data_IF_674269615870
#
_entry.id   IF_674269615870
#
_cell.length_a   1.000
_cell.length_b   1.000
_cell.length_c   1.000
_cell.angle_alpha   90.00
_cell.angle_beta   90.00
_cell.angle_gamma   90.00
#
_symmetry.space_group_name_H-M   'P 1'
#
loop_
_entity.id
_entity.type
_entity.pdbx_description
1 polymer ?
#
# COMPACT_ATOMS: atom_id res chain seq x y z
N UNK A 1 34.87 -0.56 5.01
CA UNK A 1 34.58 -1.80 5.67
C UNK A 1 33.84 -2.68 4.90
N UNK A 2 33.71 -3.43 4.77
CA UNK A 2 32.20 -4.58 3.96
C UNK A 2 31.75 -5.11 5.46
N UNK A 3 30.86 -5.00 5.29
CA UNK A 3 29.58 -5.32 6.28
C UNK A 3 28.86 -6.74 5.88
N UNK A 4 28.88 -7.51 6.65
CA UNK A 4 27.88 -9.04 6.35
C UNK A 4 26.65 -8.48 6.77
N UNK A 5 25.98 -8.84 6.00
CA UNK A 5 24.56 -8.95 6.94
C UNK A 5 23.94 -10.18 6.59
N UNK A 6 23.51 -11.03 7.83
CA UNK A 6 22.92 -12.17 7.53
C UNK A 6 21.20 -12.68 7.51
N UNK A 7 20.64 -13.09 6.34
CA UNK A 7 19.34 -13.07 5.95
C UNK A 7 18.75 -14.48 5.90
N UNK A 8 17.40 -14.66 5.85
CA UNK A 8 16.54 -15.82 5.36
C UNK A 8 16.52 -15.57 3.97
N UNK A 9 16.80 -16.87 3.13
CA UNK A 9 16.43 -16.75 1.50
C UNK A 9 15.03 -17.30 1.09
N UNK A 10 14.63 -16.33 0.89
CA UNK A 10 13.24 -16.34 0.22
C UNK A 10 13.15 -17.07 -1.15
N UNK A 11 13.92 -16.97 -1.98
CA UNK A 11 13.97 -17.90 -2.73
C UNK A 11 15.96 -17.69 -3.21
N UNK A 12 15.97 -19.17 -4.21
CA UNK A 12 17.43 -19.68 -4.53
C UNK A 12 18.06 -18.91 -5.72
N UNK A 13 19.38 -18.42 -5.47
CA UNK A 13 20.15 -17.83 -6.41
C UNK A 13 20.91 -16.78 -5.80
N UNK A 14 21.73 -16.41 -6.50
CA UNK A 14 22.79 -15.03 -6.69
C UNK A 14 22.20 -14.02 -7.58
N UNK A 15 22.68 -12.72 -7.07
CA UNK A 15 22.23 -11.17 -7.77
C UNK A 15 23.23 -10.72 -7.18
N UNK A 16 24.13 -9.83 -8.30
CA UNK A 16 24.97 -8.51 -7.76
C UNK A 16 24.62 -7.42 -8.78
N UNK A 17 24.19 -6.36 -8.17
CA UNK A 17 23.91 -5.07 -8.82
C UNK A 17 23.79 -4.03 -7.43
N UNK A 18 23.49 -2.68 -8.19
CA UNK A 18 23.44 -1.43 -7.36
C UNK A 18 22.33 -1.58 -6.12
N UNK A 19 22.15 -1.02 -5.32
CA UNK A 19 20.99 -1.09 -3.91
C UNK A 19 19.90 0.16 -4.59
N UNK A 20 18.95 -0.28 -4.80
CA UNK A 20 18.12 0.69 -4.83
C UNK A 20 17.45 0.31 -3.10
N UNK A 21 17.25 2.01 -2.44
CA UNK A 21 16.70 1.97 -1.63
C UNK A 21 15.27 2.58 -1.68
N UNK A 22 14.00 1.62 -1.32
CA UNK A 22 12.88 2.54 -1.05
C UNK A 22 12.11 2.27 0.07
N UNK A 23 12.36 3.93 0.18
CA UNK A 23 12.49 4.32 1.47
C UNK A 23 10.31 4.77 1.47
N UNK A 24 9.51 4.57 1.91
CA UNK A 24 8.41 4.90 2.59
C UNK A 24 8.62 6.17 3.19
N UNK A 25 7.70 7.10 2.85
CA UNK A 25 7.62 8.55 3.65
C UNK A 25 6.67 8.03 5.02
N UNK A 26 7.24 8.91 6.04
CA UNK A 26 6.57 9.74 7.42
C UNK A 26 5.01 9.78 7.35
N UNK A 27 4.40 8.90 7.22
CA UNK A 27 2.82 8.85 7.10
C UNK A 27 2.45 9.09 8.65
N UNK A 28 3.04 9.18 9.77
CA UNK A 28 2.58 10.05 11.07
C UNK A 28 1.76 11.19 11.04
N UNK A 29 0.63 11.26 11.73
CA UNK A 29 0.10 12.47 11.98
C UNK A 29 -0.98 12.92 13.33
N UNK A 30 -1.17 13.59 13.47
CA UNK A 30 -1.67 14.12 14.69
C UNK A 30 -3.16 14.36 14.66
N UNK A 31 -4.07 13.77 15.61
CA UNK A 31 -5.52 13.90 15.74
C UNK A 31 -5.70 15.46 16.31
N UNK A 32 -6.18 15.80 15.52
CA UNK A 32 -7.31 17.40 15.45
C UNK A 32 -8.23 17.48 15.80
N UNK A 33 -8.75 18.12 16.23
CA UNK A 33 -10.17 18.70 15.94
C UNK A 33 -10.19 19.30 15.42
N UNK A 34 -11.54 19.46 14.32
CA UNK A 34 -12.12 20.57 13.21
C UNK A 34 -13.22 20.84 13.06
N UNK A 35 -13.49 22.45 13.61
CA UNK A 35 -14.79 22.86 13.42
C UNK A 35 -15.52 22.56 12.01
N UNK A 36 -15.09 22.68 10.81
CA UNK A 36 -15.87 22.78 9.51
C UNK A 36 -15.39 21.31 8.92
N UNK A 37 -16.64 20.22 9.30
CA UNK A 37 -16.77 19.03 8.97
C UNK A 37 -16.62 18.64 7.53
N UNK A 38 -17.25 19.77 6.91
CA UNK A 38 -17.69 19.66 5.80
C UNK A 38 -16.18 19.47 4.32
N UNK A 39 -15.37 20.62 5.28
CA UNK A 39 -13.81 21.05 4.63
C UNK A 39 -13.13 19.42 4.55
N UNK A 40 -13.85 18.95 5.73
CA UNK A 40 -12.61 17.59 6.08
C UNK A 40 -13.39 16.66 4.93
N UNK A 41 -14.29 16.52 4.93
CA UNK A 41 -15.30 15.36 4.03
C UNK A 41 -14.39 15.52 2.53
N UNK A 42 -14.70 17.00 2.02
CA UNK A 42 -14.13 17.13 1.04
C UNK A 42 -12.54 16.76 0.41
N UNK A 43 -11.38 16.86 1.77
CA UNK A 43 -10.32 16.77 1.74
C UNK A 43 -9.97 15.32 1.26
N UNK A 44 -10.86 14.33 1.94
CA UNK A 44 -11.18 13.04 2.14
C UNK A 44 -11.58 12.24 1.42
N UNK A 45 -12.54 12.84 -0.06
CA UNK A 45 -13.57 12.87 -1.18
C UNK A 45 -11.93 13.07 -2.28
N UNK A 46 -11.30 14.18 -1.86
CA UNK A 46 -10.07 14.45 -3.11
C UNK A 46 -8.79 13.26 -2.74
N UNK A 47 -8.75 13.04 -1.79
CA UNK A 47 -7.68 12.44 -1.58
C UNK A 47 -7.78 10.64 -1.84
N UNK A 48 -9.33 10.39 -1.71
CA UNK A 48 -10.10 9.27 -2.67
C UNK A 48 -10.06 9.21 -4.17
N UNK A 49 -10.46 10.62 -4.72
CA UNK A 49 -10.17 10.16 -6.07
C UNK A 49 -8.71 9.91 -6.50
N UNK A 50 -7.98 11.44 -5.74
CA UNK A 50 -6.37 11.22 -6.17
C UNK A 50 -5.79 9.80 -6.32
N UNK A 51 -6.15 8.78 -5.02
CA UNK A 51 -6.06 7.13 -4.86
C UNK A 51 -6.21 6.55 -6.31
N UNK A 52 -7.92 6.77 -6.23
CA UNK A 52 -8.04 5.82 -7.51
C UNK A 52 -7.55 6.33 -9.07
N UNK A 53 -7.46 7.71 -9.33
CA UNK A 53 -6.72 7.71 -10.64
C UNK A 53 -4.94 7.68 -10.38
N UNK A 54 -4.15 7.38 -9.09
CA UNK A 54 -2.87 6.53 -9.25
C UNK A 54 -3.10 5.15 -9.06
N UNK A 55 -4.11 4.70 -8.47
CA UNK A 55 -4.39 3.05 -9.12
C UNK A 55 -4.86 2.32 -9.71
N UNK A 56 -5.47 3.42 -11.06
CA UNK A 56 -5.85 3.25 -12.42
C UNK A 56 -4.44 3.04 -13.33
N UNK A 57 -3.95 4.30 -12.81
CA UNK A 57 -2.18 4.24 -14.19
C UNK A 57 -1.48 3.16 -13.56
N UNK A 58 -1.53 2.73 -12.45
CA UNK A 58 -0.22 1.53 -11.80
C UNK A 58 -1.48 0.18 -12.51
N UNK A 59 -2.37 0.02 -12.06
CA UNK A 59 -3.17 -0.76 -13.13
C UNK A 59 -2.54 -0.89 -14.52
N UNK A 60 -3.03 -0.11 -14.94
CA UNK A 60 -2.65 -0.08 -16.74
C UNK A 60 -1.67 -0.80 -16.97
N UNK A 61 -0.30 0.05 -16.18
CA UNK A 61 1.35 0.02 -16.60
C UNK A 61 1.05 -1.76 -16.19
N UNK A 62 0.55 -2.35 -14.97
CA UNK A 62 1.04 -3.90 -14.38
C UNK A 62 0.29 -4.78 -15.90
N UNK A 63 -0.64 -4.13 -16.02
CA UNK A 63 -1.92 -4.86 -17.09
C UNK A 63 -0.25 -5.28 -18.20
N UNK A 64 0.18 -4.27 -19.09
CA UNK A 64 1.17 -4.39 -19.96
C UNK A 64 2.35 -5.13 -19.34
N UNK A 65 2.74 -4.48 -18.26
CA UNK A 65 4.18 -5.42 -17.66
C UNK A 65 4.54 -6.76 -17.18
N UNK A 66 3.35 -6.93 -16.74
CA UNK A 66 2.83 -8.74 -15.95
C UNK A 66 1.72 -9.06 -16.08
N UNK A 67 0.80 -8.49 -17.28
CA UNK A 67 -0.52 -8.97 -17.86
C UNK A 67 -1.59 -9.09 -16.56
N UNK A 68 -2.65 -9.27 -17.29
CA UNK A 68 -3.99 -9.25 -16.62
C UNK A 68 -4.37 -10.09 -14.97
N UNK A 69 -3.50 -11.41 -14.97
CA UNK A 69 -3.57 -12.06 -13.75
C UNK A 69 -2.86 -11.07 -12.69
N UNK A 70 -1.53 -10.86 -12.91
CA UNK A 70 -0.97 -9.75 -12.29
C UNK A 70 -1.56 -8.62 -11.26
N UNK A 71 -2.37 -8.16 -12.55
CA UNK A 71 -2.94 -7.05 -12.69
C UNK A 71 -4.06 -6.70 -11.61
N UNK A 72 -4.87 -7.85 -11.73
CA UNK A 72 -6.12 -7.83 -10.38
C UNK A 72 -6.21 -7.88 -9.41
N UNK A 73 -5.09 -7.56 -8.81
CA UNK A 73 -4.63 -6.92 -7.02
C UNK A 73 -5.23 -5.52 -7.33
N UNK A 74 -5.11 -4.95 -8.27
CA UNK A 74 -5.68 -3.02 -8.27
C UNK A 74 -7.02 -3.06 -8.48
N UNK A 75 -7.58 -4.22 -9.67
CA UNK A 75 -9.32 -4.33 -9.16
C UNK A 75 -9.90 -4.12 -7.49
N UNK A 76 -8.98 -5.17 -7.11
CA UNK A 76 -9.17 -5.44 -5.32
C UNK A 76 -9.55 -3.76 -4.92
N UNK A 77 -7.81 -3.22 -4.93
CA UNK A 77 -7.75 -2.32 -4.48
C UNK A 77 -8.95 -1.13 -5.07
N UNK A 78 -9.05 -0.73 -6.20
CA UNK A 78 -10.16 -0.15 -6.73
C UNK A 78 -11.41 -0.12 -6.13
N UNK A 79 -11.82 -1.74 -5.91
CA UNK A 79 -13.30 -2.05 -5.21
C UNK A 79 -13.25 -1.24 -3.89
N UNK A 80 -12.09 -1.80 -3.07
CA UNK A 80 -11.91 -1.15 -1.50
C UNK A 80 -12.09 0.63 -1.72
N UNK A 81 -11.41 1.57 -2.56
CA UNK A 81 -11.85 3.11 -2.94
C UNK A 81 -13.06 3.00 -3.43
N UNK A 82 -13.83 2.33 -3.73
CA UNK A 82 -15.33 2.91 -4.33
C UNK A 82 -16.19 1.93 -3.05
N UNK A 83 -15.89 1.68 -2.65
CA UNK A 83 -16.71 1.40 -1.30
C UNK A 83 -17.68 1.93 -0.32
N UNK A 84 -18.71 2.22 -0.91
CA UNK A 84 -19.59 3.26 -0.42
C UNK A 84 -20.08 2.99 1.57
N UNK A 85 -20.03 1.57 2.13
CA UNK A 85 -20.06 1.63 3.34
C UNK A 85 -18.73 2.39 4.35
N UNK A 86 -17.35 1.69 4.05
CA UNK A 86 -16.53 2.27 4.39
C UNK A 86 -16.34 3.87 4.29
N UNK A 87 -16.40 4.26 3.25
CA UNK A 87 -16.60 6.17 2.62
C UNK A 87 -17.30 6.30 3.60
N UNK A 88 -18.41 5.74 3.99
CA UNK A 88 -19.86 6.48 4.93
C UNK A 88 -19.17 6.65 6.22
N UNK A 89 -18.88 5.34 6.87
CA UNK A 89 -18.19 5.29 8.07
C UNK A 89 -16.91 6.27 8.23
N UNK A 90 -16.22 6.66 7.31
CA UNK A 90 -15.16 7.51 7.62
C UNK A 90 -16.09 8.63 8.08
N UNK A 91 -16.62 9.13 7.08
CA UNK A 91 -17.78 10.46 6.96
C UNK A 91 -18.11 11.03 7.99
N UNK A 92 -18.66 9.93 8.29
CA UNK A 92 -19.69 9.48 9.91
C UNK A 92 -19.20 9.80 11.12
N UNK A 93 -18.04 9.26 11.08
CA UNK A 93 -16.81 9.44 12.09
C UNK A 93 -16.56 10.85 12.41
N UNK A 94 -15.45 11.84 10.91
CA UNK A 94 -15.53 13.17 10.75
C UNK A 94 -16.07 13.55 11.47
N UNK A 95 -17.85 13.51 11.42
CA UNK A 95 -18.95 14.45 11.50
C UNK A 95 -19.08 14.45 13.01
N UNK A 96 -18.97 13.09 14.02
CA UNK A 96 -19.37 12.58 15.31
C UNK A 96 -18.88 12.83 15.91
N UNK A 97 -17.32 13.04 15.43
CA UNK A 97 -16.04 13.01 16.56
C UNK A 97 -15.45 14.41 16.55
N UNK A 98 -15.91 15.18 15.27
CA UNK A 98 -15.13 15.71 14.60
C UNK A 98 -13.38 16.02 15.04
N UNK A 99 -12.97 14.98 13.85
CA UNK A 99 -11.56 14.73 13.75
C UNK A 99 -11.43 14.78 12.54
N UNK A 100 -9.74 15.60 12.09
CA UNK A 100 -9.85 15.37 10.59
C UNK A 100 -9.35 14.01 10.44
N UNK A 101 -9.69 14.08 8.85
CA UNK A 101 -9.97 12.89 7.67
C UNK A 101 -8.68 11.44 7.85
N UNK A 102 -7.73 11.83 8.29
CA UNK A 102 -6.23 11.13 8.65
C UNK A 102 -7.17 10.17 9.71
N UNK A 103 -6.76 11.00 11.16
CA UNK A 103 -8.03 10.22 12.59
C UNK A 103 -9.13 8.98 12.00
N UNK A 104 -9.91 9.57 11.31
CA UNK A 104 -11.19 9.24 10.87
C UNK A 104 -11.08 7.97 9.57
N UNK A 105 -9.78 8.40 8.63
CA UNK A 105 -10.06 7.00 7.96
C UNK A 105 -8.97 5.95 9.09
N UNK A 106 -8.21 6.50 9.10
CA UNK A 106 -7.43 5.01 10.23
C UNK A 106 -8.11 4.56 11.22
N UNK A 107 -9.27 5.04 11.89
CA UNK A 107 -9.82 4.54 12.75
C UNK A 107 -10.69 3.62 12.47
N UNK A 108 -11.80 3.68 11.40
CA UNK A 108 -12.38 2.88 10.38
C UNK A 108 -11.50 1.90 9.79
N UNK A 109 -10.21 2.05 9.79
CA UNK A 109 -9.89 0.70 8.75
C UNK A 109 -9.22 0.43 8.92
N UNK A 110 -8.60 0.25 10.18
CA UNK A 110 -8.51 -0.60 11.62
C UNK A 110 -8.95 -1.06 11.89
N UNK A 111 -10.44 -0.74 12.17
CA UNK A 111 -11.89 -1.58 12.53
C UNK A 111 -12.40 -2.04 11.36
N UNK A 112 -12.28 -2.54 10.58
CA UNK A 112 -12.15 -3.19 9.25
C UNK A 112 -11.09 -3.94 9.17
N UNK A 113 -9.64 -3.99 9.05
CA UNK A 113 -8.68 -4.55 9.09
C UNK A 113 -9.25 -5.99 10.43
N UNK A 114 -9.31 -4.98 11.33
CA UNK A 114 -9.34 -6.51 12.82
C UNK A 114 -10.32 -7.55 12.75
N UNK A 115 -11.75 -7.00 11.72
CA UNK A 115 -12.56 -8.09 11.51
C UNK A 115 -12.19 -8.68 10.66
N UNK A 116 -11.66 -8.64 9.43
CA UNK A 116 -10.76 -9.27 8.59
C UNK A 116 -10.11 -10.13 8.81
N UNK A 117 -8.97 -10.03 9.96
CA UNK A 117 -8.02 -10.60 10.57
C UNK A 117 -8.57 -11.57 11.46
N UNK A 118 -9.59 -10.99 12.19
CA UNK A 118 -10.44 -12.02 13.10
C UNK A 118 -10.69 -13.22 12.15
N UNK A 119 -11.17 -13.55 11.40
CA UNK A 119 -12.13 -14.58 10.34
C UNK A 119 -10.83 -15.50 10.19
N UNK A 120 -10.02 -16.08 11.34
CA UNK A 120 -8.94 -17.20 11.18
C UNK A 120 -8.97 -17.97 9.88
N UNK A 121 -10.13 -18.62 9.72
CA UNK A 121 -10.45 -19.58 9.18
C UNK A 121 -10.60 -19.54 7.85
N UNK A 122 -10.49 -17.91 7.00
CA UNK A 122 -11.15 -17.47 5.63
C UNK A 122 -9.50 -16.65 5.45
N UNK A 123 -8.79 -17.46 4.52
CA UNK A 123 -7.79 -16.93 3.99
C UNK A 123 -8.21 -15.75 2.90
N UNK A 124 -8.87 -15.85 2.41
CA UNK A 124 -9.32 -14.88 1.24
C UNK A 124 -9.70 -13.75 2.48
N UNK A 125 -10.45 -13.73 3.70
CA UNK A 125 -10.93 -12.09 4.08
C UNK A 125 -9.06 -11.71 4.68
N UNK A 126 -8.63 -12.74 5.06
CA UNK A 126 -6.82 -12.08 5.22
C UNK A 126 -6.58 -11.31 4.45
N UNK A 127 -6.21 -11.75 3.02
CA UNK A 127 -5.93 -10.70 1.70
C UNK A 127 -6.82 -9.79 1.92
N UNK A 128 -8.12 -9.57 2.37
CA UNK A 128 -8.44 -8.11 1.85
C UNK A 128 -8.18 -7.44 3.06
N UNK A 129 -8.09 -7.62 4.32
CA UNK A 129 -7.33 -6.99 5.34
C UNK A 129 -6.26 -6.46 4.57
N UNK A 130 -4.75 -7.21 3.70
CA UNK A 130 -4.16 -6.25 3.01
C UNK A 130 -4.19 -5.56 2.61
N UNK A 131 -5.18 -5.71 1.73
CA UNK A 131 -5.52 -4.66 0.66
C UNK A 131 -5.98 -3.59 1.21
N UNK A 132 -6.84 -3.21 2.37
CA UNK A 132 -7.02 -2.19 3.27
C UNK A 132 -5.82 -1.13 3.82
N UNK A 133 -4.93 -1.96 3.72
CA UNK A 133 -3.71 -1.70 4.25
C UNK A 133 -3.13 -0.62 3.34
N UNK A 134 -2.91 -1.58 2.20
CA UNK A 134 -2.24 -1.01 1.49
C UNK A 134 -2.91 0.27 0.64
N UNK A 135 -4.48 0.11 0.22
CA UNK A 135 -5.40 1.33 0.21
C UNK A 135 -5.22 2.43 1.18
N UNK A 136 -5.49 2.44 2.09
CA UNK A 136 -5.70 3.23 3.30
C UNK A 136 -3.75 4.32 3.60
N UNK A 137 -2.59 3.55 3.30
CA UNK A 137 -1.69 3.77 3.35
C UNK A 137 -1.31 4.81 2.06
N UNK A 138 -2.00 4.88 0.96
CA UNK A 138 -2.25 5.87 -0.29
C UNK A 138 -3.05 6.38 0.04
N UNK A 139 -4.21 6.16 0.17
CA UNK A 139 -5.02 7.66 0.87
C UNK A 139 -4.50 8.72 2.14
N UNK A 140 -4.03 8.05 2.64
CA UNK A 140 -3.34 8.77 3.79
C UNK A 140 -2.03 9.15 3.40
N UNK A 141 -1.16 8.93 2.22
CA UNK A 141 -0.20 9.86 1.92
C UNK A 141 -0.46 10.73 0.85
N UNK A 142 -2.06 11.01 0.12
CA UNK A 142 -2.83 11.83 -0.20
C UNK A 142 -3.46 12.89 0.43
N UNK A 143 -3.54 12.25 1.63
CA UNK A 143 -4.02 13.50 2.92
C UNK A 143 -3.07 14.41 3.52
N UNK A 144 -1.94 14.00 3.40
CA UNK A 144 -0.78 14.22 3.74
C UNK A 144 0.24 14.88 2.27
N UNK A 145 -0.70 15.16 1.78
CA UNK A 145 0.76 15.49 0.37
C UNK A 145 1.72 15.02 0.25
N UNK A 146 2.01 13.80 0.59
CA UNK A 146 2.84 12.81 0.63
C UNK A 146 3.05 12.25 -0.71
N UNK A 147 4.02 11.70 -1.57
CA UNK A 147 4.39 10.77 -2.30
C UNK A 147 4.74 9.56 -2.21
N UNK A 148 4.00 8.77 -2.47
CA UNK A 148 4.86 7.19 -1.97
C UNK A 148 5.67 6.44 -2.90
N UNK A 149 6.69 6.15 -2.86
CA UNK A 149 7.30 5.73 -3.73
C UNK A 149 6.97 5.17 -4.61
N UNK A 150 7.84 5.13 -6.35
CA UNK A 150 6.81 3.93 -7.43
C UNK A 150 7.87 3.79 -8.04
N UNK A 151 8.29 2.30 -7.39
CA UNK A 151 9.11 0.79 -7.94
C UNK A 151 9.12 1.04 -9.62
N UNK A 152 7.93 1.91 -10.30
CA UNK A 152 8.20 1.12 -11.88
C UNK A 152 9.31 2.28 -12.62
N UNK A 153 9.55 2.98 -11.64
CA UNK A 153 10.64 4.01 -12.64
C UNK A 153 11.67 3.81 -12.27
N UNK A 154 12.17 2.13 -11.57
CA UNK A 154 13.55 1.42 -11.47
C UNK A 154 14.10 1.40 -13.19
N UNK A 155 14.82 2.11 -13.62
CA UNK A 155 15.07 1.52 -14.95
C UNK A 155 17.01 1.07 -15.09
N UNK A 156 17.28 0.67 -13.85
CA UNK A 156 18.52 0.24 -13.97
C UNK A 156 18.74 -1.11 -12.79
N UNK A 157 19.72 -2.50 -13.60
CA UNK A 157 20.03 -3.11 -12.83
C UNK A 157 20.23 -2.67 -11.50
N UNK A 158 19.57 -3.52 -11.01
CA UNK A 158 19.45 -2.88 -9.34
C UNK A 158 18.63 -3.84 -8.42
N UNK A 159 19.31 -3.89 -6.89
CA UNK A 159 18.48 -4.91 -5.74
C UNK A 159 17.85 -4.00 -5.46
N UNK A 160 16.74 -4.33 -4.83
CA UNK A 160 15.32 -3.19 -3.96
C UNK A 160 15.51 -3.91 -2.28
N UNK A 161 15.89 -2.76 -1.88
CA UNK A 161 16.17 -2.77 -0.60
C UNK A 161 14.86 -2.14 0.47
N UNK A 162 14.27 -2.91 0.85
CA UNK A 162 13.12 -2.08 1.36
C UNK A 162 12.60 -2.17 2.86
N UNK A 163 11.70 -1.84 3.62
CA UNK A 163 11.62 -2.49 4.79
C UNK A 163 10.84 -3.04 4.66
N UNK A 164 9.50 -3.34 4.03
CA UNK A 164 8.56 -3.95 3.19
C UNK A 164 8.18 -3.63 2.01
N UNK A 165 7.66 -4.51 1.26
CA UNK A 165 6.85 -4.48 0.39
C UNK A 165 5.30 -4.84 0.10
N UNK A 166 4.85 -4.01 -0.17
CA UNK A 166 3.50 -4.14 -0.59
C UNK A 166 2.84 -5.07 -1.84
N UNK A 167 1.57 -5.79 -2.10
CA UNK A 167 1.32 -6.36 -3.38
C UNK A 167 1.73 -5.09 -4.41
N UNK A 168 0.85 -3.84 -3.72
CA UNK A 168 1.30 -2.46 -5.25
C UNK A 168 2.65 -2.74 -5.40
N UNK A 169 3.46 -2.68 -4.21
CA UNK A 169 4.83 -2.47 -4.32
C UNK A 169 5.72 -3.49 -5.44
N UNK A 170 5.22 -4.55 -5.56
CA UNK A 170 5.62 -6.10 -5.90
C UNK A 170 5.45 -5.91 -7.42
N UNK A 171 3.92 -5.79 -7.95
CA UNK A 171 3.74 -5.72 -8.75
C UNK A 171 3.81 -4.49 -10.02
N UNK A 172 4.53 -3.48 -9.21
CA UNK A 172 5.47 -2.47 -10.26
C UNK A 172 6.62 -2.54 -10.15
N UNK A 173 7.13 -3.48 -9.81
CA UNK A 173 8.79 -4.19 -9.85
C UNK A 173 8.88 -4.43 -11.52
N UNK A 174 9.59 -3.89 -12.39
CA UNK A 174 10.06 -4.52 -13.56
C UNK A 174 11.24 -5.79 -13.23
N UNK A 175 10.76 -6.69 -13.54
CA UNK A 175 11.76 -7.81 -13.46
C UNK A 175 12.67 -7.42 -14.99
N UNK A 176 12.82 -6.78 -15.38
CA UNK A 176 13.91 -7.20 -16.64
C UNK A 176 15.14 -6.39 -15.65
N UNK A 177 14.91 -5.07 -14.75
CA UNK A 177 15.61 -4.21 -13.95
C UNK A 177 16.23 -4.97 -12.44
N UNK A 178 14.74 -5.14 -11.79
CA UNK A 178 14.75 -5.49 -10.50
C UNK A 178 15.71 -7.08 -10.74
N UNK A 179 16.79 -7.17 -10.35
CA UNK A 179 17.54 -8.74 -9.85
C UNK A 179 17.38 -9.65 -8.81
N UNK A 180 16.91 -8.39 -7.52
CA UNK A 180 16.74 -9.26 -6.59
C UNK A 180 16.19 -8.30 -5.75
N UNK A 181 15.17 -8.54 -4.22
CA UNK A 181 14.77 -7.30 -3.26
C UNK A 181 15.39 -8.16 -1.99
N UNK A 182 15.50 -7.37 -0.93
CA UNK A 182 15.98 -7.52 0.67
C UNK A 182 15.05 -6.40 1.03
N UNK A 183 14.10 -7.02 2.00
CA UNK A 183 13.34 -6.67 3.22
C UNK A 183 13.81 -7.16 4.56
N UNK A 184 13.19 -6.01 5.29
CA UNK A 184 13.47 -6.70 7.10
C UNK A 184 12.04 -7.38 7.51
N UNK A 185 11.13 -7.04 6.40
CA UNK A 185 9.91 -8.50 6.91
C UNK A 185 9.12 -8.97 5.97
N UNK A 186 8.71 -10.10 6.06
CA UNK A 186 8.51 -11.15 5.43
C UNK A 186 9.22 -12.95 5.50
N UNK A 187 9.14 -12.94 4.92
CA UNK A 187 9.87 -14.76 4.47
C UNK A 187 9.20 -15.48 3.59
N UNK A 188 9.53 -16.80 3.27
CA UNK A 188 9.54 -17.68 2.30
C UNK A 188 7.97 -17.91 2.13
N UNK A 189 6.85 -17.75 2.33
CA UNK A 189 5.59 -17.29 2.66
C UNK A 189 4.87 -15.85 2.37
N UNK A 190 5.59 -14.56 2.43
CA UNK A 190 5.47 -13.60 2.23
C UNK A 190 5.05 -13.37 0.94
N UNK A 191 4.43 -12.54 0.54
CA UNK A 191 3.70 -12.18 -0.88
C UNK A 191 4.65 -11.78 -1.65
N UNK A 192 5.58 -11.18 -1.35
CA UNK A 192 6.65 -10.67 -1.82
C UNK A 192 7.70 -11.83 -2.48
N UNK A 193 7.93 -12.75 -2.03
CA UNK A 193 8.41 -14.05 -1.92
C UNK A 193 8.08 -15.20 -3.04
N UNK A 194 6.58 -15.07 -3.55
CA UNK A 194 5.76 -16.01 -4.43
C UNK A 194 5.69 -15.17 -5.50
N UNK A 195 5.96 -14.35 -5.61
CA UNK A 195 5.54 -13.14 -6.71
C UNK A 195 6.90 -13.21 -7.68
#
# INVERSE_FOLDING_TARGET
MTEMLKGIAASDGVAVAKAYLLVQPDLSFETVTVEDTSAEEARLDAALAASQDELSVIREKAVESLGEEAAAVFDAHLMVLADPEMTGQIKETIRAKQVNAEAALTEVTDMFIAIFEGMEDNPYMQERAADIRDVTKRVLANLLGKKLPNPATINEESIVVAHDLTPSDTAQLNKKYVKAFVTNIGGRTSHSAIM
#
